data_IF_024027978737
#
_entry.id   IF_024027978737
#
_cell.length_a   1.000
_cell.length_b   1.000
_cell.length_c   1.000
_cell.angle_alpha   90.00
_cell.angle_beta   90.00
_cell.angle_gamma   90.00
#
_symmetry.space_group_name_H-M   'P 1'
#
loop_
_entity.id
_entity.type
_entity.pdbx_description
1 polymer ?
#
# COMPACT_ATOMS: atom_id res chain seq x y z
N UNK A 1 8.57 -16.58 16.21
CA UNK A 1 6.88 -16.26 16.21
C UNK A 1 6.88 -14.41 15.90
N UNK A 2 6.73 -14.52 15.05
CA UNK A 2 6.21 -12.93 14.54
C UNK A 2 5.55 -12.08 15.10
N UNK A 3 5.70 -10.86 15.90
CA UNK A 3 4.93 -10.29 16.72
C UNK A 3 4.05 -9.24 16.27
N UNK A 4 2.81 -9.05 16.57
CA UNK A 4 2.69 -7.54 15.54
C UNK A 4 3.16 -6.81 16.36
N UNK A 5 3.48 -5.38 15.90
CA UNK A 5 3.69 -4.21 16.29
C UNK A 5 2.51 -3.38 16.98
N UNK A 6 1.47 -3.74 16.58
CA UNK A 6 0.00 -3.01 17.14
C UNK A 6 -0.37 -3.69 18.49
N UNK A 7 -0.70 -2.45 19.04
CA UNK A 7 -1.32 -3.00 20.21
C UNK A 7 -2.78 -3.44 20.68
N UNK A 8 -3.56 -2.58 19.03
CA UNK A 8 -4.91 -2.31 19.10
C UNK A 8 -5.11 -2.52 17.70
N UNK A 9 -5.75 -3.79 16.82
CA UNK A 9 -6.00 -3.64 15.43
C UNK A 9 -7.66 -3.34 15.45
N UNK A 10 -7.66 -2.24 14.54
CA UNK A 10 -8.72 -1.85 14.18
C UNK A 10 -9.57 -2.90 12.68
N UNK A 11 -8.81 -3.29 12.10
CA UNK A 11 -8.80 -3.92 10.91
C UNK A 11 -7.75 -5.33 10.51
N UNK A 12 -8.48 -6.09 10.19
CA UNK A 12 -7.69 -7.56 9.46
C UNK A 12 -9.02 -7.84 8.34
N UNK A 13 -7.73 -7.79 7.11
CA UNK A 13 -8.49 -8.21 5.51
C UNK A 13 -7.73 -8.91 5.19
N UNK A 14 -8.43 -9.97 4.02
CA UNK A 14 -7.06 -10.42 3.02
C UNK A 14 -6.61 -9.38 2.11
N UNK A 15 -5.43 -9.38 1.92
CA UNK A 15 -4.97 -9.02 1.12
C UNK A 15 -3.87 -9.17 0.30
N UNK A 16 -2.89 -8.74 -0.66
CA UNK A 16 -1.75 -9.73 -1.56
C UNK A 16 -0.79 -8.36 -1.76
N UNK A 17 0.89 -8.64 -1.44
CA UNK A 17 1.71 -7.84 -1.48
C UNK A 17 2.27 -7.92 -2.64
N UNK A 18 2.40 -6.86 -3.38
CA UNK A 18 3.25 -7.03 -4.48
C UNK A 18 4.98 -6.77 -4.37
N UNK A 19 5.14 -7.14 -3.61
CA UNK A 19 7.02 -6.78 -3.18
C UNK A 19 8.09 -8.22 -3.98
N UNK A 20 8.11 -7.71 -5.35
CA UNK A 20 8.47 -9.05 -5.87
C UNK A 20 7.25 -10.14 -6.06
N UNK A 21 7.65 -11.36 -6.14
CA UNK A 21 6.72 -12.09 -6.49
C UNK A 21 5.22 -11.55 -5.22
N UNK A 22 4.24 -11.87 -6.33
CA UNK A 22 3.22 -11.66 -5.11
C UNK A 22 2.65 -13.23 -4.29
N UNK A 23 2.60 -12.64 -3.35
CA UNK A 23 2.10 -12.85 -1.81
C UNK A 23 0.70 -12.34 -1.81
N UNK A 24 0.02 -13.50 -0.76
CA UNK A 24 -1.26 -13.85 -0.63
C UNK A 24 -1.12 -14.06 1.14
N UNK A 25 -1.96 -12.74 1.71
CA UNK A 25 -1.91 -13.17 2.91
C UNK A 25 -2.82 -11.89 3.68
N UNK A 26 -2.46 -11.87 5.37
CA UNK A 26 -3.47 -11.18 5.88
C UNK A 26 -2.77 -9.88 6.21
N UNK A 27 -3.71 -8.55 5.95
CA UNK A 27 -3.58 -6.98 5.98
C UNK A 27 -3.84 -7.03 7.42
N UNK A 28 -2.96 -5.99 8.38
CA UNK A 28 -3.92 -5.52 9.73
C UNK A 28 -3.50 -4.31 9.61
N UNK A 29 -4.51 -3.42 10.09
CA UNK A 29 -4.10 -1.95 10.46
C UNK A 29 -4.73 -1.52 12.05
N UNK A 30 -3.93 -0.99 12.40
CA UNK A 30 -3.73 -1.12 13.82
C UNK A 30 -3.23 0.15 14.64
N UNK A 31 -2.85 0.86 15.90
CA UNK A 31 -2.26 1.73 16.64
C UNK A 31 -1.30 2.06 16.04
N UNK A 32 -0.46 1.17 15.80
CA UNK A 32 1.00 1.57 15.50
C UNK A 32 1.45 1.60 14.07
N UNK A 33 1.13 0.41 13.17
CA UNK A 33 1.09 0.74 11.70
C UNK A 33 0.61 -0.21 10.99
N UNK A 34 0.95 -0.69 10.09
CA UNK A 34 0.43 -1.61 9.05
C UNK A 34 0.89 -2.59 8.45
N UNK A 35 0.38 -3.80 8.88
CA UNK A 35 1.32 -5.17 9.05
C UNK A 35 0.84 -5.91 7.29
N UNK A 36 1.64 -6.82 7.22
CA UNK A 36 0.76 -8.07 6.12
C UNK A 36 1.92 -9.01 6.64
N UNK A 37 1.03 -10.26 6.90
CA UNK A 37 1.50 -11.44 7.01
C UNK A 37 1.22 -12.36 6.13
N UNK A 38 2.10 -13.27 5.62
CA UNK A 38 1.92 -14.31 4.82
C UNK A 38 1.43 -15.53 5.17
N UNK A 39 0.17 -16.16 4.50
CA UNK A 39 -0.43 -16.82 4.51
C UNK A 39 0.23 -18.13 4.83
N UNK A 40 1.33 -18.79 3.93
CA UNK A 40 2.49 -19.86 4.16
C UNK A 40 3.13 -19.67 4.87
N UNK A 41 3.76 -18.50 5.59
CA UNK A 41 4.67 -18.46 6.17
C UNK A 41 4.90 -16.90 7.01
N UNK A 42 4.54 -17.38 8.27
CA UNK A 42 4.18 -16.09 9.04
C UNK A 42 5.33 -15.15 9.50
N UNK A 43 6.71 -15.71 8.91
CA UNK A 43 7.96 -15.71 8.90
C UNK A 43 8.23 -14.55 7.93
N UNK A 44 7.57 -14.38 6.84
CA UNK A 44 7.32 -13.63 5.75
C UNK A 44 6.51 -12.80 6.03
N UNK A 45 6.66 -11.19 6.22
CA UNK A 45 6.06 -10.35 7.00
C UNK A 45 6.24 -8.83 6.69
N UNK A 46 5.84 -8.11 6.16
CA UNK A 46 6.21 -6.61 6.37
C UNK A 46 5.40 -5.90 7.36
N UNK A 47 5.84 -4.89 8.13
CA UNK A 47 6.04 -4.16 9.42
C UNK A 47 5.91 -2.97 8.68
N UNK A 48 4.89 -1.83 9.01
CA UNK A 48 5.27 -0.16 8.47
C UNK A 48 5.02 0.18 9.81
N UNK A 49 5.57 0.72 10.75
CA UNK A 49 4.94 1.91 11.50
C UNK A 49 4.54 3.11 11.05
N UNK A 50 3.53 3.68 11.79
CA UNK A 50 3.08 4.96 11.37
C UNK A 50 4.45 5.85 10.69
N UNK A 51 4.99 6.26 12.01
CA UNK A 51 6.40 6.95 11.92
C UNK A 51 7.55 7.18 10.50
N UNK A 52 7.26 5.71 10.05
CA UNK A 52 8.04 5.46 8.86
C UNK A 52 7.34 5.58 7.84
N UNK A 53 6.41 5.96 7.81
CA UNK A 53 5.55 6.05 6.09
C UNK A 53 5.15 7.49 5.94
N UNK A 54 5.66 8.14 5.16
CA UNK A 54 6.04 9.48 4.22
C UNK A 54 4.63 9.84 3.72
N UNK A 55 4.33 9.02 3.02
CA UNK A 55 3.10 8.74 1.85
C UNK A 55 2.44 7.75 1.87
N UNK A 56 1.04 7.63 1.89
CA UNK A 56 0.69 7.17 1.50
C UNK A 56 -0.43 6.79 0.11
N UNK A 57 -0.43 6.42 -0.86
CA UNK A 57 -0.68 6.37 -2.37
C UNK A 57 -1.81 5.68 -2.77
N UNK A 58 -3.13 5.82 -3.73
CA UNK A 58 -4.08 5.06 -3.85
C UNK A 58 -4.19 5.08 -5.48
N UNK A 59 -3.93 4.29 -5.78
CA UNK A 59 -4.09 3.98 -7.24
C UNK A 59 -5.75 3.80 -7.60
N UNK A 60 -6.37 4.97 -8.14
CA UNK A 60 -8.08 5.30 -8.29
C UNK A 60 -8.09 5.12 -9.97
N UNK A 61 -9.32 4.10 -10.35
CA UNK A 61 -9.75 4.09 -11.37
C UNK A 61 -11.42 4.27 -11.40
N UNK A 62 -11.91 4.33 -12.46
CA UNK A 62 -13.29 4.79 -12.75
C UNK A 62 -13.87 5.90 -11.92
N UNK A 63 -13.22 7.36 -11.85
CA UNK A 63 -14.04 8.16 -11.07
C UNK A 63 -13.84 7.70 -9.39
N UNK A 64 -12.83 6.97 -8.71
CA UNK A 64 -12.88 6.56 -7.57
C UNK A 64 -13.67 5.48 -7.01
N UNK A 65 -14.22 5.14 -7.97
CA UNK A 65 -15.33 3.68 -7.58
C UNK A 65 -14.27 2.45 -7.15
N UNK A 66 -12.94 2.35 -8.04
CA UNK A 66 -11.95 1.17 -7.69
C UNK A 66 -10.85 1.73 -7.40
N UNK A 67 -10.18 0.94 -6.62
CA UNK A 67 -9.04 0.97 -5.94
C UNK A 67 -7.99 0.28 -6.29
N UNK A 68 -7.67 -0.75 -7.46
CA UNK A 68 -6.55 -1.61 -7.26
C UNK A 68 -5.32 -2.07 -6.91
N UNK A 69 -4.49 -0.75 -6.30
CA UNK A 69 -3.33 -1.11 -5.84
C UNK A 69 -3.21 0.35 -4.95
N UNK A 70 -3.04 0.21 -3.70
CA UNK A 70 -2.35 1.48 -2.77
C UNK A 70 -0.93 0.70 -2.01
N UNK A 71 -0.10 1.71 -1.61
CA UNK A 71 0.89 1.96 -1.21
C UNK A 71 1.27 3.08 -0.27
N UNK A 72 2.24 2.40 0.26
CA UNK A 72 3.35 3.32 1.16
C UNK A 72 4.45 3.78 1.06
N UNK A 73 4.71 5.12 0.31
CA UNK A 73 6.39 5.46 0.67
C UNK A 73 6.89 5.71 1.76
N UNK A 74 7.95 4.59 2.33
CA UNK A 74 8.57 4.97 3.55
C UNK A 74 9.55 6.12 3.40
N UNK A 75 9.92 6.66 4.70
CA UNK A 75 11.59 7.27 5.16
C UNK A 75 12.49 6.78 4.34
N UNK A 76 12.67 5.46 4.65
CA UNK A 76 14.12 4.83 4.70
C UNK A 76 14.23 3.66 3.62
N UNK A 77 13.12 3.24 3.22
CA UNK A 77 12.80 1.50 2.90
C UNK A 77 12.12 1.29 2.04
N UNK A 78 12.06 2.70 0.90
CA UNK A 78 11.53 2.38 -0.55
C UNK A 78 9.55 2.51 -0.17
N UNK A 79 9.13 2.06 -1.42
CA UNK A 79 8.15 1.85 -1.24
C UNK A 79 7.31 0.64 -1.40
N UNK A 80 6.30 -0.04 -0.18
CA UNK A 80 5.48 -1.19 -0.57
C UNK A 80 4.18 -0.83 -0.76
N UNK A 81 3.62 -1.85 -2.07
CA UNK A 81 2.83 -1.85 -2.80
C UNK A 81 1.93 -3.16 -2.42
N UNK A 82 0.35 -2.86 -2.04
CA UNK A 82 -0.87 -3.90 -1.80
C UNK A 82 -1.84 -3.76 -2.24
N UNK A 83 -2.63 -4.85 -2.48
CA UNK A 83 -4.24 -4.77 -2.88
C UNK A 83 -4.98 -5.51 -1.97
N UNK A 84 -6.34 -5.38 -1.75
CA UNK A 84 -6.83 -5.69 -1.07
C UNK A 84 -8.55 -5.90 -1.36
N UNK A 85 -9.06 -6.55 -0.96
CA UNK A 85 -10.76 -6.66 -0.86
C UNK A 85 -11.10 -5.85 0.14
N UNK A 86 -12.11 -5.08 -0.30
CA UNK A 86 -12.49 -3.25 0.23
C UNK A 86 -11.51 -2.74 0.75
N UNK A 87 -10.47 -1.95 -0.43
CA UNK A 87 -9.42 -1.11 -0.26
C UNK A 87 -9.76 0.38 0.40
N UNK A 88 -11.25 0.30 0.43
CA UNK A 88 -11.68 1.74 0.71
C UNK A 88 -11.75 1.57 2.22
N UNK A 89 -12.36 0.67 2.84
CA UNK A 89 -12.54 0.06 4.17
C UNK A 89 -10.86 0.50 4.73
N UNK A 90 -9.95 -0.17 3.93
CA UNK A 90 -8.65 -0.49 4.83
C UNK A 90 -7.91 1.18 4.81
N UNK A 91 -8.48 2.04 3.35
CA UNK A 91 -7.86 3.39 3.22
C UNK A 91 -8.39 4.41 4.67
N UNK A 92 -9.85 3.65 4.93
CA UNK A 92 -10.76 4.35 6.15
C UNK A 92 -9.68 3.99 7.68
N UNK A 93 -9.35 3.29 7.24
CA UNK A 93 -8.70 2.62 8.89
C UNK A 93 -7.16 3.33 9.06
N UNK A 94 -6.35 3.45 7.76
CA UNK A 94 -5.24 4.39 7.32
C UNK A 94 -5.45 5.74 8.27
N UNK A 95 -6.85 6.42 7.67
CA UNK A 95 -7.01 7.96 8.09
C UNK A 95 -6.84 8.12 9.11
N UNK A 96 -7.20 7.31 10.52
CA UNK A 96 -7.18 7.35 11.79
C UNK A 96 -5.87 7.93 12.17
N UNK A 97 -4.57 7.49 11.42
CA UNK A 97 -3.18 7.56 12.22
C UNK A 97 -2.75 8.44 11.25
N UNK A 98 -2.78 8.61 9.82
CA UNK A 98 -1.93 9.34 8.79
C UNK A 98 -2.94 10.47 8.31
N UNK A 99 -2.21 11.65 8.69
CA UNK A 99 -3.17 12.94 7.73
C UNK A 99 -3.73 12.98 6.46
N UNK A 100 -5.15 13.43 6.21
CA UNK A 100 -5.13 13.39 4.84
C UNK A 100 -3.96 14.29 3.87
N UNK A 101 -3.16 15.04 4.49
CA UNK A 101 -2.54 15.75 3.57
C UNK A 101 -1.62 14.87 2.65
N UNK A 102 -1.08 13.24 3.45
CA UNK A 102 -0.39 12.98 3.26
C UNK A 102 -0.72 11.31 2.51
N UNK A 103 -1.57 11.38 2.32
CA UNK A 103 -2.79 10.58 1.99
C UNK A 103 -3.08 10.59 0.47
N UNK A 104 -2.63 10.26 -0.55
CA UNK A 104 -2.80 11.16 -1.66
C UNK A 104 -3.04 10.29 -2.86
N UNK A 105 -4.28 10.77 -3.97
CA UNK A 105 -4.47 9.79 -4.99
C UNK A 105 -3.40 9.52 -6.35
N UNK A 106 -3.25 9.07 -6.73
CA UNK A 106 -2.72 8.79 -8.11
C UNK A 106 -3.09 8.03 -8.80
N UNK A 107 -2.97 8.46 -10.18
CA UNK A 107 -3.18 7.61 -11.54
C UNK A 107 -2.76 6.31 -11.01
N UNK A 108 -3.88 5.43 -11.86
CA UNK A 108 -3.12 4.02 -11.34
C UNK A 108 -1.81 3.50 -11.96
N UNK A 109 -0.96 2.37 -11.24
CA UNK A 109 0.34 2.23 -11.54
C UNK A 109 0.73 1.79 -13.08
N UNK A 110 -0.69 1.12 -14.03
CA UNK A 110 -0.19 1.05 -15.22
C UNK A 110 0.01 2.58 -15.85
N UNK A 111 -1.13 3.39 -15.51
CA UNK A 111 -1.12 4.82 -16.10
C UNK A 111 0.05 5.45 -16.20
N UNK A 112 0.69 5.01 -14.05
CA UNK A 112 2.16 5.76 -14.54
C UNK A 112 3.13 5.13 -14.88
N UNK A 113 3.24 4.03 -15.45
CA UNK A 113 4.13 3.08 -15.88
C UNK A 113 4.26 3.41 -17.63
N UNK A 114 2.79 3.53 -18.23
CA UNK A 114 3.09 4.38 -19.59
C UNK A 114 3.11 5.63 -19.86
N UNK A 115 3.09 6.17 -18.46
CA UNK A 115 3.33 7.82 -18.72
C UNK A 115 4.66 7.90 -18.73
N UNK A 116 5.69 6.80 -17.79
CA UNK A 116 7.16 7.42 -17.80
C UNK A 116 7.32 6.36 -19.35
N UNK A 117 6.73 5.41 -20.07
CA UNK A 117 7.30 4.99 -21.05
C UNK A 117 6.95 5.87 -22.51
N UNK A 118 6.11 6.67 -22.08
CA UNK A 118 5.40 7.55 -23.10
C UNK A 118 6.52 8.81 -23.32
N UNK A 119 6.79 9.63 -22.17
CA UNK A 119 7.94 10.40 -22.02
C UNK A 119 9.55 9.68 -22.35
N UNK A 120 9.75 8.69 -21.69
CA UNK A 120 10.85 8.16 -22.46
C UNK A 120 10.93 8.14 -23.88
N UNK A 121 10.13 7.76 -25.10
CA UNK A 121 9.72 7.62 -25.87
C UNK A 121 10.01 9.25 -26.70
N UNK A 122 9.06 9.89 -26.01
CA UNK A 122 9.26 11.15 -26.38
C UNK A 122 10.56 11.82 -26.62
N UNK A 123 11.75 12.01 -25.36
CA UNK A 123 13.14 12.34 -25.82
C UNK A 123 13.92 11.57 -26.70
N UNK A 124 13.58 10.67 -27.13
CA UNK A 124 14.42 9.67 -28.13
C UNK A 124 13.91 10.03 -29.37
N UNK A 125 12.65 10.90 -29.71
CA UNK A 125 12.66 11.49 -30.83
C UNK A 125 12.77 12.93 -30.93
N UNK A 126 13.17 13.00 -30.16
CA UNK A 126 13.54 14.74 -30.01
C UNK A 126 15.71 14.62 -30.04
#
# INVERSE_FOLDING_TARGET
MVQSINTKVDLVIEGTSHMGLTDYGKIMVGDKGFEFFDDRNLNKNIQIPWTEVDLVIASVMFKGRYIPRYGFQTKHNGTFTFSSKQPKKVLRAIRKYIEPERMVRSLTFMQVVKRALKNKFAKKEA
#
